data_IF_278043703564
#
_entry.id   IF_278043703564
#
_cell.length_a   1.000
_cell.length_b   1.000
_cell.length_c   1.000
_cell.angle_alpha   90.00
_cell.angle_beta   90.00
_cell.angle_gamma   90.00
#
_symmetry.space_group_name_H-M   'P 1'
#
loop_
_entity.id
_entity.type
_entity.pdbx_description
1 polymer ?
#
# COMPACT_ATOMS: atom_id res chain seq x y z
N UNK A 1 1.98 29.43 0.75
CA UNK A 1 2.11 28.44 -0.63
C UNK A 1 2.39 28.79 -1.63
N UNK A 2 3.56 29.82 -2.04
CA UNK A 2 3.75 29.86 -3.58
C UNK A 2 4.90 29.10 -4.01
N UNK A 3 4.83 28.22 -4.80
CA UNK A 3 6.39 28.04 -5.87
C UNK A 3 6.57 28.86 -6.69
N UNK A 4 7.82 29.02 -7.37
CA UNK A 4 8.88 30.34 -8.04
C UNK A 4 7.42 30.57 -8.89
N UNK A 5 7.20 31.84 -8.87
CA UNK A 5 6.40 32.22 -10.07
C UNK A 5 6.64 31.78 -11.15
N UNK A 6 5.07 31.31 -11.65
CA UNK A 6 5.22 30.55 -13.18
C UNK A 6 5.35 29.22 -13.20
N UNK A 7 5.37 28.65 -12.21
CA UNK A 7 5.54 26.66 -11.72
C UNK A 7 4.57 26.55 -10.74
N UNK A 8 3.27 25.73 -11.43
CA UNK A 8 2.35 25.04 -11.04
C UNK A 8 2.78 23.97 -9.91
N UNK A 9 3.57 23.01 -10.57
CA UNK A 9 4.43 21.91 -9.73
C UNK A 9 5.63 21.60 -9.54
N UNK A 10 6.13 21.61 -8.27
CA UNK A 10 7.32 20.95 -8.75
C UNK A 10 7.57 19.08 -7.85
N UNK A 11 8.50 18.85 -9.11
CA UNK A 11 8.80 17.22 -9.04
C UNK A 11 9.37 17.34 -7.47
N UNK A 12 9.36 16.34 -7.18
CA UNK A 12 10.45 15.87 -5.69
C UNK A 12 10.86 14.48 -5.89
N UNK A 13 9.91 13.30 -6.57
CA UNK A 13 10.00 12.10 -6.74
C UNK A 13 9.71 11.60 -7.93
N UNK A 14 10.32 10.80 -8.60
CA UNK A 14 9.50 10.06 -9.64
C UNK A 14 9.90 8.68 -9.78
N UNK A 15 8.36 7.75 -10.16
CA UNK A 15 8.73 6.70 -10.68
C UNK A 15 8.32 6.59 -11.91
N UNK A 16 8.61 6.74 -13.10
CA UNK A 16 9.15 7.02 -14.57
C UNK A 16 8.37 5.72 -14.72
N UNK A 17 9.02 4.41 -14.75
CA UNK A 17 8.07 3.45 -15.31
C UNK A 17 7.03 2.88 -14.89
N UNK A 18 5.91 3.26 -13.35
CA UNK A 18 4.87 3.33 -13.07
C UNK A 18 3.73 4.43 -13.09
N UNK A 19 4.34 5.64 -13.71
CA UNK A 19 4.07 6.76 -14.22
C UNK A 19 3.59 7.57 -12.99
N UNK A 20 4.16 7.68 -12.13
CA UNK A 20 3.81 8.30 -10.92
C UNK A 20 4.88 9.19 -10.41
N UNK A 21 4.44 10.30 -9.80
CA UNK A 21 5.37 11.36 -9.20
C UNK A 21 4.92 11.95 -7.81
N UNK A 22 5.90 12.53 -7.36
CA UNK A 22 5.30 13.27 -6.35
C UNK A 22 6.20 14.39 -5.54
N UNK A 23 5.48 15.52 -5.54
CA UNK A 23 5.75 16.93 -5.69
C UNK A 23 5.18 18.09 -5.00
N UNK A 24 5.16 18.92 -5.08
CA UNK A 24 4.47 20.10 -4.07
C UNK A 24 3.62 21.06 -5.62
N UNK A 25 2.41 21.25 -5.91
CA UNK A 25 1.34 21.99 -6.43
C UNK A 25 0.65 22.44 -5.96
N UNK A 26 0.33 24.25 -6.44
CA UNK A 26 0.46 25.12 -5.69
C UNK A 26 -1.41 24.61 -5.19
N UNK A 27 -1.55 25.81 -4.49
CA UNK A 27 -2.74 25.27 -3.86
C UNK A 27 -3.34 24.09 -2.98
N UNK A 28 -2.50 22.43 -3.27
CA UNK A 28 -2.23 21.36 -2.24
C UNK A 28 -1.31 21.07 -1.67
N UNK A 29 -1.54 20.13 -0.85
CA UNK A 29 -0.65 20.20 0.57
C UNK A 29 1.01 19.54 -0.19
N UNK A 30 2.36 19.93 0.55
CA UNK A 30 2.81 19.52 0.20
C UNK A 30 2.96 17.94 0.31
N UNK A 31 3.63 16.99 -0.72
CA UNK A 31 3.80 15.89 -1.09
C UNK A 31 2.71 14.72 -1.82
N UNK A 32 2.14 15.94 -2.79
CA UNK A 32 1.25 15.53 -3.48
C UNK A 32 1.44 14.57 -4.22
N UNK A 33 0.87 12.89 -4.64
CA UNK A 33 1.20 11.87 -5.21
C UNK A 33 -0.04 11.82 -6.12
N UNK A 34 0.88 12.15 -7.83
CA UNK A 34 0.12 12.51 -8.84
C UNK A 34 0.43 10.84 -9.78
N UNK A 35 -0.65 10.64 -10.44
CA UNK A 35 -0.69 9.56 -11.42
C UNK A 35 -2.08 9.68 -12.71
N UNK A 36 -2.53 8.61 -13.04
CA UNK A 36 -3.74 8.35 -13.79
C UNK A 36 -4.82 7.42 -12.57
N UNK A 37 -6.13 8.14 -12.80
CA UNK A 37 -6.98 7.20 -12.05
C UNK A 37 -7.92 6.61 -12.77
N UNK A 38 -8.96 5.96 -12.71
CA UNK A 38 -10.47 5.36 -13.06
C UNK A 38 -11.32 6.63 -13.71
N UNK A 39 -11.48 6.52 -15.07
CA UNK A 39 -12.36 7.59 -15.44
C UNK A 39 -13.84 6.94 -15.02
N UNK A 40 -14.59 8.29 -14.01
CA UNK A 40 -15.97 8.12 -13.42
C UNK A 40 -16.65 9.16 -14.31
N UNK A 41 -17.82 8.76 -13.89
CA UNK A 41 -19.01 9.64 -14.78
C UNK A 41 -19.32 10.27 -13.47
N UNK A 42 -20.14 11.50 -13.13
CA UNK A 42 -20.72 12.43 -12.38
C UNK A 42 -21.09 12.12 -11.22
N UNK A 43 -22.05 10.64 -11.77
CA UNK A 43 -22.15 9.93 -9.99
C UNK A 43 -20.81 9.12 -9.04
N UNK A 44 -19.70 9.05 -9.61
CA UNK A 44 -18.61 8.24 -9.19
C UNK A 44 -18.49 7.12 -9.65
N UNK A 45 -19.00 6.62 -10.41
CA UNK A 45 -18.81 4.78 -10.95
C UNK A 45 -18.16 5.11 -12.08
N UNK A 46 -17.24 3.86 -11.84
CA UNK A 46 -16.05 3.71 -12.64
C UNK A 46 -16.85 3.57 -14.60
N UNK A 47 -16.47 3.53 -15.23
CA UNK A 47 -16.90 4.05 -16.83
C UNK A 47 -15.59 2.99 -17.32
N UNK A 48 -16.63 2.14 -17.59
CA UNK A 48 -16.22 0.62 -18.45
C UNK A 48 -16.32 0.45 -20.19
N UNK A 49 -15.35 0.42 -20.75
CA UNK A 49 -15.28 0.41 -22.16
C UNK A 49 -16.20 -0.69 -22.53
N UNK A 50 -17.37 -0.54 -23.51
CA UNK A 50 -18.45 -1.34 -23.72
C UNK A 50 -17.68 -2.44 -25.13
N UNK A 51 -16.30 -2.24 -25.59
CA UNK A 51 -15.77 -3.35 -26.26
C UNK A 51 -15.16 -4.66 -25.95
N UNK A 52 -14.47 -3.71 -24.49
CA UNK A 52 -13.71 -4.54 -24.16
C UNK A 52 -14.24 -5.36 -22.60
N UNK A 53 -14.91 -4.29 -22.15
CA UNK A 53 -15.20 -4.57 -20.76
C UNK A 53 -14.18 -3.83 -19.39
N UNK A 54 -12.96 -3.30 -20.23
CA UNK A 54 -12.29 -3.05 -19.46
C UNK A 54 -12.62 -1.34 -18.62
N UNK A 55 -12.02 -0.99 -17.73
CA UNK A 55 -12.15 0.00 -16.78
C UNK A 55 -11.40 1.45 -17.75
N UNK A 56 -12.05 2.24 -18.34
CA UNK A 56 -11.29 3.46 -18.89
C UNK A 56 -10.39 4.14 -18.03
N UNK A 57 -9.42 4.53 -18.70
CA UNK A 57 -8.05 5.55 -17.78
C UNK A 57 -8.65 6.94 -17.95
N UNK A 58 -8.45 7.74 -16.73
CA UNK A 58 -8.41 9.17 -16.98
C UNK A 58 -7.32 9.18 -17.76
N UNK A 59 -7.07 10.30 -18.90
CA UNK A 59 -5.96 10.80 -19.38
C UNK A 59 -5.06 11.93 -18.72
N UNK A 60 -6.58 12.81 -17.75
CA UNK A 60 -5.57 13.45 -16.85
C UNK A 60 -4.54 13.14 -15.68
N UNK A 61 -3.50 13.32 -15.66
CA UNK A 61 -2.65 13.27 -14.14
C UNK A 61 -3.29 13.91 -13.08
N UNK A 62 -3.93 13.24 -12.29
CA UNK A 62 -4.37 13.80 -11.18
C UNK A 62 -3.76 13.76 -9.80
N UNK A 63 -3.97 14.37 -8.85
CA UNK A 63 -3.40 13.83 -7.58
C UNK A 63 -4.36 13.10 -6.82
N UNK A 64 -3.93 12.12 -6.37
CA UNK A 64 -4.13 10.57 -6.39
C UNK A 64 -3.60 10.03 -4.76
N UNK A 65 -3.25 11.22 -3.76
CA UNK A 65 -2.87 11.02 -2.43
C UNK A 65 -1.80 12.03 -2.45
N UNK A 66 -1.39 11.79 -0.81
CA UNK A 66 -0.82 12.50 -0.09
C UNK A 66 0.04 11.93 0.57
N UNK A 67 1.86 12.17 0.01
CA UNK A 67 2.44 11.33 0.92
C UNK A 67 3.53 11.99 2.30
N UNK A 68 2.79 13.43 2.63
CA UNK A 68 3.00 14.09 4.24
C UNK A 68 2.26 12.91 5.27
N UNK A 69 2.44 13.38 6.41
CA UNK A 69 1.71 12.66 7.46
C UNK A 69 0.68 13.84 7.99
N UNK A 70 -0.63 13.75 8.30
CA UNK A 70 -1.57 14.37 8.89
C UNK A 70 -1.14 14.79 10.49
N UNK A 71 -0.77 13.66 11.13
CA UNK A 71 -0.55 13.48 12.47
C UNK A 71 1.17 12.87 12.59
N UNK A 72 1.72 12.84 13.37
CA UNK A 72 3.41 11.89 14.02
C UNK A 72 3.30 12.25 15.22
N UNK A 73 2.91 10.81 15.90
CA UNK A 73 3.42 10.73 17.55
C UNK A 73 3.78 9.50 17.81
N UNK A 74 5.00 9.64 18.95
CA UNK A 74 5.39 8.38 19.91
C UNK A 74 4.87 8.34 21.39
N UNK A 75 4.61 7.19 21.84
CA UNK A 75 4.33 7.07 23.18
C UNK A 75 5.15 5.85 23.25
N UNK A 76 6.22 6.55 25.18
CA UNK A 76 6.78 5.78 25.55
C UNK A 76 6.57 5.52 27.04
N UNK A 77 6.55 4.35 27.46
CA UNK A 77 6.43 3.72 28.96
C UNK A 77 7.50 3.47 29.44
N UNK A 78 7.97 3.61 31.28
CA UNK A 78 8.29 2.59 32.12
C UNK A 78 7.79 2.30 32.70
N UNK A 79 7.94 0.89 33.38
CA UNK A 79 7.05 0.23 34.41
C UNK A 79 8.40 -0.44 35.36
N UNK A 80 8.32 0.30 36.69
CA UNK A 80 9.53 -0.99 37.13
C UNK A 80 8.43 -1.44 38.52
N UNK A 81 9.06 -2.70 38.96
CA UNK A 81 8.67 -3.50 40.19
C UNK A 81 9.72 -4.34 40.80
N UNK A 82 9.77 -3.82 41.98
CA UNK A 82 11.73 -4.61 43.11
C UNK A 82 12.44 -4.13 41.67
N UNK A 83 13.31 -5.25 41.61
CA UNK A 83 14.37 -5.43 40.60
C UNK A 83 14.08 -5.28 39.15
N UNK A 84 12.65 -5.47 38.96
CA UNK A 84 12.19 -5.59 37.20
C UNK A 84 12.20 -4.31 36.92
N UNK A 85 11.85 -4.10 35.23
CA UNK A 85 12.47 -3.09 34.59
C UNK A 85 11.68 -3.20 33.64
N UNK A 86 10.60 -2.88 33.08
CA UNK A 86 9.81 -2.79 31.54
C UNK A 86 10.10 -1.65 30.76
N UNK A 87 10.12 -1.45 30.06
CA UNK A 87 10.06 -0.31 28.48
C UNK A 87 9.49 -0.83 27.18
N UNK A 88 8.58 0.23 27.08
CA UNK A 88 8.03 -0.35 25.65
C UNK A 88 8.32 1.15 24.54
N UNK A 89 8.46 1.13 23.70
CA UNK A 89 7.76 2.57 22.95
C UNK A 89 7.23 2.80 21.59
N UNK A 90 6.82 2.94 21.13
CA UNK A 90 5.32 3.39 20.59
C UNK A 90 5.54 4.03 19.20
N UNK A 91 5.53 3.77 18.45
CA UNK A 91 5.35 5.03 16.92
C UNK A 91 3.99 4.70 16.13
N UNK A 92 3.19 6.15 16.39
CA UNK A 92 2.04 6.41 15.45
C UNK A 92 2.02 7.53 14.71
N UNK A 93 1.66 7.04 13.34
CA UNK A 93 1.58 8.14 12.41
C UNK A 93 0.41 7.75 11.44
N UNK A 94 -0.17 9.06 11.35
CA UNK A 94 -1.44 8.49 10.44
C UNK A 94 -1.82 10.02 9.34
N UNK A 95 -2.57 9.37 8.11
CA UNK A 95 -2.92 10.44 7.14
C UNK A 95 -2.08 10.77 5.87
N UNK A 96 -0.78 9.53 5.87
CA UNK A 96 -0.33 9.83 4.66
C UNK A 96 -0.73 8.58 3.88
N UNK A 97 -0.71 9.09 2.62
CA UNK A 97 -0.65 7.81 1.74
C UNK A 97 0.66 7.10 1.05
N UNK A 98 0.18 6.30 0.74
CA UNK A 98 2.57 5.58 -0.12
C UNK A 98 1.32 4.80 -1.43
N UNK A 99 2.15 5.17 -2.64
CA UNK A 99 2.12 4.11 -3.77
C UNK A 99 2.74 3.15 -3.30
N UNK A 100 2.25 1.86 -3.59
CA UNK A 100 3.06 1.01 -3.59
C UNK A 100 3.54 -0.08 -4.95
N UNK A 101 4.68 0.16 -5.67
CA UNK A 101 4.63 -0.45 -6.72
C UNK A 101 5.06 -2.89 -6.56
N UNK A 102 5.49 -2.96 -5.18
CA UNK A 102 5.06 -4.39 -4.62
C UNK A 102 3.86 -4.73 -5.26
N UNK A 103 2.77 -3.97 -4.84
CA UNK A 103 1.48 -4.75 -4.59
C UNK A 103 0.83 -4.56 -6.28
N UNK A 104 1.52 -3.44 -6.83
CA UNK A 104 1.18 -2.95 -7.78
C UNK A 104 1.44 -4.59 -8.84
N UNK A 105 2.82 -4.85 -8.76
CA UNK A 105 3.56 -5.74 -9.45
C UNK A 105 3.23 -7.36 -8.98
N UNK A 106 2.71 -7.19 -7.57
CA UNK A 106 1.36 -8.75 -7.30
C UNK A 106 0.39 -9.01 -8.17
N UNK A 107 0.01 -7.83 -8.33
CA UNK A 107 -1.17 -7.20 -9.13
C UNK A 107 -1.06 -8.17 -10.37
N UNK A 108 -0.35 -7.26 -11.25
CA UNK A 108 -0.32 -7.45 -12.16
C UNK A 108 0.24 -9.32 -12.52
N UNK A 109 0.95 -9.98 -11.96
CA UNK A 109 1.26 -11.08 -11.96
C UNK A 109 0.52 -11.91 -11.34
N UNK A 110 -0.16 -11.99 -10.80
CA UNK A 110 -0.93 -12.73 -10.59
C UNK A 110 -1.23 -13.35 -9.44
N UNK A 111 0.07 -12.84 -8.21
CA UNK A 111 0.03 -13.25 -6.89
C UNK A 111 -0.03 -12.71 -6.03
N UNK A 112 -1.07 -11.95 -6.04
CA UNK A 112 -2.17 -10.92 -5.08
C UNK A 112 -3.09 -11.91 -5.05
N UNK A 113 -4.13 -12.28 -3.72
CA UNK A 113 -5.26 -12.74 -3.70
C UNK A 113 -6.59 -11.96 -4.23
N UNK A 114 -6.61 -10.72 -4.45
CA UNK A 114 -7.46 -9.99 -4.90
C UNK A 114 -7.42 -10.78 -6.62
N UNK A 115 -6.48 -10.74 -7.15
CA UNK A 115 -6.49 -11.52 -8.75
C UNK A 115 -7.33 -12.71 -8.70
N UNK A 116 -7.91 -13.46 -7.54
CA UNK A 116 -8.35 -15.26 -7.96
C UNK A 116 -9.88 -14.53 -8.25
N UNK A 117 -10.60 -13.83 -8.03
CA UNK A 117 -11.62 -13.62 -8.34
C UNK A 117 -12.24 -13.27 -10.49
N UNK A 118 -13.40 -14.15 -10.63
CA UNK A 118 -13.50 -14.57 -11.91
C UNK A 118 -12.62 -15.70 -12.61
N UNK A 119 -11.49 -16.12 -12.08
CA UNK A 119 -11.02 -17.12 -12.55
C UNK A 119 -10.82 -18.65 -13.22
N UNK A 120 -11.99 -19.00 -12.19
CA UNK A 120 -12.08 -20.14 -12.12
C UNK A 120 -12.97 -20.55 -13.35
N UNK A 121 -14.48 -19.45 -13.23
CA UNK A 121 -15.42 -19.32 -14.58
C UNK A 121 -14.54 -18.80 -15.40
N UNK A 122 -13.82 -17.99 -15.92
CA UNK A 122 -12.76 -17.62 -17.30
C UNK A 122 -12.44 -19.11 -17.65
N UNK A 123 -11.64 -19.57 -16.94
CA UNK A 123 -11.22 -21.05 -17.09
C UNK A 123 -12.02 -21.58 -17.91
N UNK A 124 -13.02 -21.96 -16.98
CA UNK A 124 -14.00 -22.85 -17.91
C UNK A 124 -14.73 -22.65 -18.86
N UNK A 125 -15.24 -21.14 -18.67
CA UNK A 125 -15.83 -20.99 -19.90
C UNK A 125 -14.68 -20.90 -21.12
N UNK A 126 -13.23 -20.27 -21.18
CA UNK A 126 -12.54 -20.74 -22.42
C UNK A 126 -12.28 -21.56 -22.45
N UNK A 127 -12.86 -22.98 -21.82
CA UNK A 127 -12.30 -24.47 -21.92
C UNK A 127 -13.48 -24.91 -23.09
N UNK A 128 -14.99 -24.41 -22.80
CA UNK A 128 -15.99 -24.39 -23.17
C UNK A 128 -15.79 -23.81 -24.82
N UNK A 129 -15.72 -22.45 -24.76
CA UNK A 129 -15.07 -21.99 -25.81
C UNK A 129 -14.75 -22.67 -26.78
N UNK A 130 -13.30 -23.00 -26.58
CA UNK A 130 -12.55 -23.50 -27.27
C UNK A 130 -13.48 -25.04 -27.72
N UNK A 131 -13.65 -26.04 -26.97
CA UNK A 131 -14.45 -27.31 -27.75
C UNK A 131 -15.43 -27.00 -28.25
N UNK A 132 -16.42 -25.44 -28.41
CA UNK A 132 -17.68 -25.10 -29.49
C UNK A 132 -16.82 -24.95 -30.18
N UNK A 133 -15.62 -24.80 -30.68
CA UNK A 133 -15.00 -23.90 -32.42
C UNK A 133 -15.56 -22.13 -32.31
N UNK A 134 -15.91 -21.81 -31.16
CA UNK A 134 -16.47 -19.91 -31.57
C UNK A 134 -15.55 -19.22 -31.21
N UNK A 135 -15.30 -18.06 -32.22
CA UNK A 135 -14.61 -16.84 -31.67
C UNK A 135 -15.57 -16.21 -30.40
N UNK A 136 -14.27 -15.53 -29.67
CA UNK A 136 -14.52 -15.22 -28.65
C UNK A 136 -15.79 -14.40 -28.54
N UNK A 137 -15.83 -13.23 -29.89
CA UNK A 137 -16.94 -12.30 -29.96
C UNK A 137 -18.17 -12.91 -30.11
N UNK A 138 -18.18 -13.80 -30.65
CA UNK A 138 -19.44 -14.78 -30.75
C UNK A 138 -20.10 -15.32 -29.38
N UNK A 139 -18.79 -16.10 -28.86
CA UNK A 139 -18.78 -16.56 -27.47
C UNK A 139 -19.88 -15.80 -25.97
N UNK A 140 -19.18 -13.85 -26.40
CA UNK A 140 -19.30 -13.04 -25.54
C UNK A 140 -21.16 -12.72 -26.43
N UNK A 141 -21.17 -12.43 -27.31
CA UNK A 141 -22.67 -11.81 -27.91
C UNK A 141 -23.45 -12.92 -27.39
N UNK A 142 -23.08 -14.68 -27.59
CA UNK A 142 -24.31 -15.66 -26.89
C UNK A 142 -24.46 -15.25 -25.55
N UNK A 143 -23.71 -14.88 -25.10
CA UNK A 143 -23.83 -15.18 -23.53
C UNK A 143 -23.16 -15.95 -22.95
N UNK A 144 -22.15 -16.77 -23.37
CA UNK A 144 -21.71 -17.74 -22.80
C UNK A 144 -20.29 -17.72 -21.94
N UNK A 145 -19.69 -16.33 -22.06
CA UNK A 145 -18.31 -16.08 -21.74
C UNK A 145 -18.76 -15.45 -19.74
N UNK A 146 -17.79 -16.13 -19.29
CA UNK A 146 -18.25 -16.21 -18.13
C UNK A 146 -16.55 -15.53 -17.43
N UNK A 147 -16.66 -14.79 -16.31
CA UNK A 147 -15.28 -14.67 -15.55
C UNK A 147 -15.50 -13.33 -14.79
N UNK A 148 -14.30 -12.28 -14.64
CA UNK A 148 -14.15 -11.32 -14.16
C UNK A 148 -15.06 -10.29 -14.72
N UNK A 149 -16.08 -9.39 -13.91
CA UNK A 149 -17.13 -8.32 -14.17
C UNK A 149 -16.66 -7.30 -13.28
N UNK A 150 -15.93 -6.31 -14.37
CA UNK A 150 -15.66 -4.95 -13.64
C UNK A 150 -16.86 -3.88 -12.82
N UNK A 151 -17.04 -4.05 -11.72
CA UNK A 151 -18.18 -3.08 -10.90
C UNK A 151 -18.15 -1.58 -11.60
N UNK A 152 -18.72 -1.65 -12.67
CA UNK A 152 -18.82 0.03 -13.41
C UNK A 152 -20.28 -0.05 -14.12
N UNK A 153 -19.76 0.97 -14.70
CA UNK A 153 -20.81 1.37 -16.36
C UNK A 153 -20.45 1.52 -17.13
N UNK A 154 -21.21 1.16 -18.25
CA UNK A 154 -21.02 1.46 -19.96
C UNK A 154 -21.85 2.84 -20.48
N UNK A 155 -20.93 3.62 -20.80
CA UNK A 155 -21.33 4.94 -21.40
C UNK A 155 -22.08 4.69 -22.81
N UNK A 156 -23.71 4.27 -23.03
CA UNK A 156 -24.64 4.30 -24.45
C UNK A 156 -24.29 5.65 -25.51
N UNK A 157 -23.64 6.64 -25.38
CA UNK A 157 -23.48 7.76 -25.89
C UNK A 157 -24.38 8.83 -26.52
N UNK A 158 -25.57 8.58 -25.56
CA UNK A 158 -26.59 9.56 -25.39
C UNK A 158 -26.47 10.37 -24.58
N UNK A 159 -25.67 10.16 -23.04
CA UNK A 159 -25.88 10.84 -21.50
C UNK A 159 -26.02 9.97 -20.76
N UNK A 160 -26.64 8.62 -21.30
CA UNK A 160 -26.89 7.87 -20.68
C UNK A 160 -26.33 6.54 -19.86
N UNK A 161 -26.03 5.41 -18.75
CA UNK A 161 -25.37 5.11 -18.61
C UNK A 161 -26.23 3.58 -18.20
N UNK A 162 -25.84 2.14 -18.70
CA UNK A 162 -25.88 0.93 -18.03
C UNK A 162 -24.74 0.54 -17.34
N UNK A 163 -25.26 -0.80 -16.18
CA UNK A 163 -24.41 -1.27 -15.25
C UNK A 163 -23.58 -2.10 -16.31
N UNK A 164 -22.23 -2.59 -16.42
CA UNK A 164 -21.74 -3.31 -17.07
C UNK A 164 -22.06 -4.67 -16.57
N UNK A 165 -21.78 -5.81 -17.63
CA UNK A 165 -22.10 -6.90 -17.60
C UNK A 165 -21.12 -7.94 -18.51
N UNK A 166 -20.43 -7.21 -18.99
CA UNK A 166 -19.26 -7.34 -19.78
C UNK A 166 -18.04 -8.41 -19.18
N UNK A 167 -17.81 -9.80 -19.26
CA UNK A 167 -17.00 -10.99 -18.43
C UNK A 167 -15.70 -10.73 -19.15
N UNK A 168 -14.51 -10.36 -18.34
CA UNK A 168 -13.39 -10.38 -19.35
C UNK A 168 -12.39 -11.48 -18.27
N UNK A 169 -11.06 -11.60 -18.81
CA UNK A 169 -10.22 -12.61 -18.33
C UNK A 169 -9.46 -11.84 -17.08
N UNK A 170 -9.64 -12.14 -15.96
CA UNK A 170 -8.77 -11.72 -14.55
C UNK A 170 -7.43 -10.75 -14.95
N UNK A 171 -6.40 -12.01 -15.59
CA UNK A 171 -5.00 -11.46 -15.94
C UNK A 171 -5.16 -10.37 -17.08
N UNK A 172 -6.16 -10.05 -18.11
CA UNK A 172 -6.25 -8.80 -18.62
C UNK A 172 -6.45 -7.61 -18.25
N UNK A 173 -7.52 -7.33 -16.86
CA UNK A 173 -8.24 -6.85 -16.22
C UNK A 173 -6.67 -6.13 -14.79
N UNK A 174 -6.08 -7.27 -14.58
CA UNK A 174 -4.93 -6.94 -13.62
C UNK A 174 -3.84 -6.22 -14.26
N UNK A 175 -3.69 -6.39 -15.79
CA UNK A 175 -2.56 -6.00 -16.31
C UNK A 175 -2.84 -4.67 -16.92
N UNK A 176 -4.07 -4.79 -17.01
CA UNK A 176 -4.29 -3.46 -17.76
C UNK A 176 -4.27 -2.41 -16.61
N UNK A 177 -5.33 -2.44 -15.42
CA UNK A 177 -4.57 -1.82 -14.35
C UNK A 177 -3.93 -0.99 -13.07
N UNK A 178 -2.62 -2.38 -13.77
CA UNK A 178 -1.69 -2.33 -13.08
C UNK A 178 -0.73 -1.24 -14.23
N UNK A 179 -0.93 -1.08 -15.11
CA UNK A 179 -0.16 -0.42 -16.31
C UNK A 179 -0.75 1.08 -16.29
N UNK A 180 -2.29 1.40 -16.45
CA UNK A 180 -2.46 2.43 -16.32
C UNK A 180 -3.53 2.99 -15.03
N UNK A 181 -3.60 2.71 -14.28
CA UNK A 181 -4.27 3.13 -13.53
C UNK A 181 -3.26 2.94 -12.15
N UNK A 182 -2.79 4.43 -11.48
CA UNK A 182 -1.67 4.18 -10.63
C UNK A 182 -2.21 4.57 -9.30
N UNK A 183 -3.36 5.04 -9.14
CA UNK A 183 -4.72 5.16 -8.18
C UNK A 183 -4.89 3.93 -7.15
N UNK A 184 -5.08 3.01 -8.03
CA UNK A 184 -5.49 1.69 -7.41
C UNK A 184 -4.70 1.14 -6.44
N UNK A 185 -3.03 1.52 -6.75
CA UNK A 185 -2.28 1.19 -5.57
C UNK A 185 -1.73 2.20 -4.93
N UNK A 186 -2.39 3.16 -4.58
CA UNK A 186 -2.27 3.86 -3.52
C UNK A 186 -2.73 3.97 -2.06
N UNK A 187 -2.28 3.39 -1.05
CA UNK A 187 -2.91 3.09 0.23
C UNK A 187 -2.51 4.05 0.98
N UNK A 188 -3.56 3.54 2.32
CA UNK A 188 -3.60 4.84 3.01
C UNK A 188 -2.77 3.80 4.03
N UNK A 189 -1.38 4.72 4.73
CA UNK A 189 -0.16 4.43 4.96
C UNK A 189 -0.28 4.43 6.65
N UNK A 190 -1.50 4.64 7.40
CA UNK A 190 -1.76 4.97 8.91
C UNK A 190 -0.88 4.02 9.35
N UNK A 191 -0.46 3.99 11.04
CA UNK A 191 0.03 2.92 11.39
C UNK A 191 0.11 3.14 12.57
N UNK A 192 0.35 2.24 14.01
CA UNK A 192 0.98 2.11 14.90
C UNK A 192 2.16 0.62 14.90
N UNK A 193 3.56 1.24 15.12
CA UNK A 193 4.18 0.23 15.80
C UNK A 193 5.18 0.35 16.70
N UNK A 194 5.25 -0.96 17.46
CA UNK A 194 6.09 -1.18 18.77
C UNK A 194 7.29 -0.84 18.33
N UNK A 195 8.03 -0.03 18.84
CA UNK A 195 9.48 0.07 18.32
C UNK A 195 10.70 -0.43 19.04
N UNK A 196 10.59 -0.48 19.83
CA UNK A 196 11.43 -1.23 21.22
C UNK A 196 10.51 -1.70 22.60
N UNK A 197 11.00 -2.84 23.01
CA UNK A 197 10.55 -3.32 24.32
C UNK A 197 11.74 -4.09 25.24
N UNK A 198 11.95 -3.33 26.22
CA UNK A 198 13.10 -3.76 26.93
C UNK A 198 12.64 -4.40 28.53
N UNK A 199 12.89 -5.43 28.67
CA UNK A 199 12.75 -6.04 29.99
C UNK A 199 13.98 -6.78 30.81
N UNK A 200 14.29 -5.80 32.03
CA UNK A 200 15.73 -5.58 32.27
C UNK A 200 15.11 -6.36 34.17
N UNK A 201 16.60 -6.60 34.44
CA UNK A 201 16.62 -7.07 35.75
C UNK A 201 17.57 -6.94 36.76
N UNK A 202 17.93 -5.94 37.91
CA UNK A 202 19.06 -5.28 38.39
C UNK A 202 19.39 -6.10 39.62
N UNK A 203 20.52 -7.05 39.48
CA UNK A 203 20.84 -8.27 40.47
C UNK A 203 21.16 -7.39 41.71
N UNK A 204 20.27 -7.40 42.74
CA UNK A 204 20.32 -6.44 44.53
C UNK A 204 22.02 -6.87 44.48
N UNK A 205 22.72 -5.84 45.29
CA UNK A 205 24.52 -5.94 45.47
C UNK A 205 24.46 -7.05 46.56
N UNK A 206 23.53 -7.57 47.15
CA UNK A 206 23.46 -8.35 48.26
C UNK A 206 24.54 -9.77 47.88
N UNK A 207 23.89 -10.08 46.40
CA UNK A 207 24.46 -11.42 45.74
C UNK A 207 25.53 -11.07 44.76
N UNK A 208 26.21 -9.98 45.11
CA UNK A 208 27.43 -9.45 43.99
C UNK A 208 28.14 -9.48 44.79
N UNK A 209 29.18 -10.16 44.15
CA UNK A 209 30.94 -10.06 45.14
C UNK A 209 31.80 -8.82 45.30
N UNK A 210 32.38 -8.64 46.46
CA UNK A 210 33.02 -7.66 46.56
C UNK A 210 33.42 -6.52 45.53
N UNK A 211 33.99 -7.24 44.33
CA UNK A 211 34.45 -6.13 43.19
C UNK A 211 33.53 -5.58 42.05
N UNK A 212 32.11 -6.17 42.22
CA UNK A 212 31.11 -5.62 41.20
C UNK A 212 29.59 -5.10 42.22
N UNK A 213 30.08 -3.92 41.93
CA UNK A 213 29.04 -2.96 42.43
C UNK A 213 27.43 -2.94 42.01
N UNK A 214 26.98 -3.49 40.74
CA UNK A 214 26.01 -3.20 40.20
C UNK A 214 25.92 -4.26 39.06
N UNK A 215 24.68 -4.79 38.66
CA UNK A 215 24.63 -5.91 37.29
C UNK A 215 23.16 -5.92 37.27
N UNK A 216 23.43 -5.47 35.74
CA UNK A 216 21.94 -5.27 35.48
C UNK A 216 21.76 -5.58 33.84
N UNK A 217 20.83 -7.09 33.93
CA UNK A 217 20.91 -7.94 32.49
C UNK A 217 19.20 -7.63 31.87
N UNK A 218 19.63 -6.98 30.75
CA UNK A 218 18.17 -6.55 29.99
C UNK A 218 17.95 -7.73 28.84
N UNK A 219 17.10 -7.95 28.24
CA UNK A 219 16.26 -8.48 26.96
C UNK A 219 15.79 -7.26 26.22
N UNK A 220 16.35 -7.06 24.87
CA UNK A 220 16.02 -5.85 24.25
C UNK A 220 15.15 -6.72 22.30
N UNK A 221 14.12 -6.29 22.49
CA UNK A 221 13.53 -6.66 21.28
C UNK A 221 13.06 -4.96 20.79
N UNK A 222 13.82 -4.73 19.23
CA UNK A 222 13.34 -3.87 18.47
C UNK A 222 12.27 -4.39 17.06
N UNK A 223 11.24 -3.50 17.09
CA UNK A 223 10.49 -3.45 15.84
C UNK A 223 9.90 -4.87 15.91
N UNK A 224 9.85 -4.88 16.98
CA UNK A 224 9.14 -6.73 17.62
C UNK A 224 7.81 -6.88 16.90
N UNK A 225 6.67 -6.11 16.74
CA UNK A 225 5.34 -6.24 16.15
C UNK A 225 4.90 -4.58 15.28
N UNK A 226 4.33 -4.95 14.14
CA UNK A 226 2.82 -3.24 13.61
C UNK A 226 1.39 -4.03 14.84
N UNK A 227 1.06 -3.10 15.89
CA UNK A 227 0.19 -3.16 16.29
C UNK A 227 -1.58 -2.91 15.34
N UNK A 228 -1.09 -1.74 14.53
CA UNK A 228 -1.82 -1.37 13.58
C UNK A 228 -1.47 -0.71 12.28
N UNK A 229 -2.00 -1.35 10.98
CA UNK A 229 -1.51 -0.52 10.14
C UNK A 229 -2.73 -1.18 8.93
N UNK A 230 -3.14 0.23 7.73
CA UNK A 230 -3.99 0.12 6.81
C UNK A 230 -3.39 -0.48 5.80
N UNK A 231 -2.17 -0.22 5.24
CA UNK A 231 -1.31 -0.99 4.21
C UNK A 231 -1.72 -2.37 4.06
N UNK A 232 -2.09 -2.54 3.09
CA UNK A 232 -1.84 -4.32 2.75
C UNK A 232 -0.10 -5.03 2.84
N UNK A 233 -0.24 -6.41 3.37
CA UNK A 233 1.30 -7.26 2.67
C UNK A 233 2.79 -6.17 2.85
N UNK A 234 3.19 -4.97 3.17
CA UNK A 234 4.05 -4.47 3.01
C UNK A 234 4.40 -3.75 4.40
N UNK A 235 5.63 -3.49 4.58
CA UNK A 235 5.75 -2.69 6.26
C UNK A 235 5.68 -0.71 5.72
N UNK A 236 4.69 -0.67 6.92
CA UNK A 236 4.30 1.16 6.46
C UNK A 236 5.83 1.84 6.58
N UNK A 237 7.00 1.19 7.44
CA UNK A 237 8.06 1.76 7.12
C UNK A 237 9.16 1.85 5.75
N UNK A 238 8.22 1.31 4.62
CA UNK A 238 9.17 1.15 3.49
C UNK A 238 9.30 2.55 2.30
N UNK A 239 9.11 3.52 2.73
CA UNK A 239 9.65 5.06 2.42
C UNK A 239 10.38 5.81 2.54
N UNK A 240 11.74 5.31 3.28
CA UNK A 240 12.16 5.46 4.33
C UNK A 240 13.29 6.85 3.35
N UNK A 241 13.92 6.30 2.02
CA UNK A 241 14.72 7.12 1.07
C UNK A 241 13.92 8.42 1.36
N UNK A 242 14.67 9.45 1.61
CA UNK A 242 14.57 11.20 0.82
C UNK A 242 14.42 11.23 -0.41
N UNK A 243 14.39 10.06 -1.35
CA UNK A 243 14.18 10.17 -3.02
C UNK A 243 12.91 9.70 -3.36
N UNK A 244 12.67 8.99 -2.25
CA UNK A 244 11.29 8.04 -2.29
C UNK A 244 10.02 8.52 -1.74
N UNK A 245 10.04 9.96 -1.18
CA UNK A 245 8.87 10.07 -0.75
C UNK A 245 7.77 9.87 -1.24
N UNK A 246 6.73 8.88 -0.09
CA UNK A 246 5.67 8.25 -0.73
C UNK A 246 5.32 7.24 -1.65
N UNK A 247 6.71 6.41 -2.28
CA UNK A 247 6.81 5.55 -2.87
C UNK A 247 7.75 4.57 -2.55
N UNK A 248 7.00 3.30 -2.87
CA UNK A 248 7.43 1.96 -1.87
C UNK A 248 7.80 1.09 -3.67
N UNK A 249 9.19 1.08 -3.81
CA UNK A 249 9.99 0.36 -4.78
C UNK A 249 10.11 -1.23 -4.32
N UNK A 250 9.64 -2.17 -3.86
CA UNK A 250 10.07 -2.96 -3.55
C UNK A 250 10.87 -2.98 -2.35
N UNK A 251 10.98 -1.86 -1.50
CA UNK A 251 11.33 -2.19 -0.55
C UNK A 251 11.76 -2.67 0.53
N UNK A 252 12.39 -3.72 1.38
CA UNK A 252 12.95 -4.69 2.23
C UNK A 252 12.15 -3.84 3.56
N UNK A 253 11.28 -4.87 4.75
CA UNK A 253 11.06 -4.59 5.32
C UNK A 253 11.84 -4.12 6.85
N UNK A 254 11.40 -3.49 7.89
CA UNK A 254 12.07 -2.83 8.95
C UNK A 254 12.21 -4.56 9.24
N UNK A 255 13.82 -4.57 10.20
CA UNK A 255 14.24 -5.70 10.43
C UNK A 255 13.60 -5.93 12.26
N UNK A 256 13.39 -7.01 12.33
CA UNK A 256 13.16 -7.81 13.84
C UNK A 256 14.21 -8.17 14.29
N UNK A 257 14.94 -7.22 15.26
CA UNK A 257 16.22 -7.51 16.24
C UNK A 257 15.92 -8.04 17.84
N UNK A 258 16.67 -9.25 18.20
CA UNK A 258 16.29 -9.50 19.93
C UNK A 258 17.49 -9.34 20.08
N UNK A 259 18.20 -8.93 21.62
CA UNK A 259 19.33 -8.82 22.16
C UNK A 259 19.04 -8.79 23.73
N UNK A 260 20.59 -9.04 24.03
CA UNK A 260 20.66 -9.19 25.52
C UNK A 260 21.93 -7.92 25.57
N UNK A 261 21.54 -7.36 26.81
CA UNK A 261 22.33 -6.13 27.00
C UNK A 261 22.98 -6.66 28.50
N UNK A 262 24.13 -6.11 29.08
CA UNK A 262 24.72 -6.53 30.15
C UNK A 262 25.70 -5.17 30.57
N UNK A 263 25.14 -4.84 31.51
CA UNK A 263 25.61 -3.74 32.31
C UNK A 263 26.16 -3.70 33.73
N UNK A 264 27.70 -3.76 33.74
CA UNK A 264 28.29 -4.29 34.96
C UNK A 264 29.00 -2.82 35.62
N UNK A 265 28.97 -2.57 36.59
CA UNK A 265 29.63 -1.47 37.51
C UNK A 265 30.74 -1.93 38.48
N UNK A 266 32.01 -1.60 38.26
CA UNK A 266 33.01 -2.00 39.43
C UNK A 266 33.41 -1.24 40.40
#
# INVERSE_FOLDING_TARGET
KSLIDGMDYFELAKATWCGVSVGAKVGENYGAIRGHDFLYNDKGQVVVDAATGLPKVDQEIKTIGNSSWDWTGGFYSTFSYKNFRLSASFDVKVGADIYSMSMRSAYETGKAKGTLAGREEWYASEEARKASGMELAEWRAAGNCKGFVVDGVIDNGDGTYRKNDIAVNPEDYWKHVAKGVQSAFVYDNSYVKCREITFGYTFPESILGKYVKGLTVSFVARNPFIVWKNIPNIDPDSSYNTSGLGLEYGSLPSRKSYGLNVNVKF
#
